data_IF_123700254932
#
_entry.id   IF_123700254932
#
_cell.length_a   1.000
_cell.length_b   1.000
_cell.length_c   1.000
_cell.angle_alpha   90.00
_cell.angle_beta   90.00
_cell.angle_gamma   90.00
#
_symmetry.space_group_name_H-M   'P 1'
#
loop_
_entity.id
_entity.type
_entity.pdbx_description
1 polymer ?
#
# COMPACT_ATOMS: atom_id res chain seq x y z
N UNK A 1 33.35 -0.25 34.32
CA UNK A 1 32.56 0.01 33.00
C UNK A 1 31.37 -1.16 33.13
N UNK A 2 30.12 -0.28 33.54
CA UNK A 2 29.27 -1.50 34.20
C UNK A 2 28.34 -1.58 32.52
N UNK A 3 27.48 -2.72 32.31
CA UNK A 3 27.11 -3.09 31.26
C UNK A 3 25.81 -2.71 30.88
N UNK A 4 24.86 -1.21 30.30
CA UNK A 4 23.66 -1.41 30.28
C UNK A 4 23.59 -1.73 29.07
N UNK A 5 22.08 -2.96 29.10
CA UNK A 5 21.23 -3.35 28.40
C UNK A 5 19.90 -2.84 28.10
N UNK A 6 19.44 -2.04 27.51
CA UNK A 6 18.44 -1.85 27.05
C UNK A 6 18.03 -2.49 26.00
N UNK A 7 16.96 -3.61 26.61
CA UNK A 7 16.00 -4.32 25.60
C UNK A 7 14.52 -3.65 25.10
N UNK A 8 15.08 -3.22 23.57
CA UNK A 8 14.05 -3.21 23.40
C UNK A 8 12.95 -4.15 22.87
N UNK A 9 11.74 -4.20 23.79
CA UNK A 9 10.48 -4.98 23.44
C UNK A 9 9.88 -4.50 22.25
N UNK A 10 10.41 -4.89 21.12
CA UNK A 10 9.77 -4.86 19.57
C UNK A 10 8.97 -5.85 19.66
N UNK A 11 7.41 -4.93 19.78
CA UNK A 11 6.34 -5.84 20.08
C UNK A 11 5.98 -6.57 18.76
N UNK A 12 5.83 -7.82 18.61
CA UNK A 12 5.52 -8.67 16.84
C UNK A 12 4.42 -7.66 16.89
N UNK A 13 4.37 -6.91 15.56
CA UNK A 13 3.27 -6.34 14.91
C UNK A 13 2.29 -7.48 14.19
N UNK A 14 1.12 -7.98 15.00
CA UNK A 14 0.10 -9.05 14.68
C UNK A 14 0.16 -9.27 12.96
N UNK A 15 1.09 -10.11 12.33
CA UNK A 15 0.47 -10.68 11.43
C UNK A 15 -0.93 -11.30 11.49
N UNK A 16 -1.79 -10.38 11.26
CA UNK A 16 -3.45 -11.14 10.41
C UNK A 16 -2.82 -11.87 9.30
N UNK A 17 -3.64 -13.12 9.33
CA UNK A 17 -3.59 -13.93 8.24
C UNK A 17 -3.86 -13.81 7.12
N UNK A 18 -2.33 -13.29 6.20
CA UNK A 18 -2.52 -12.46 5.03
C UNK A 18 -3.22 -13.61 4.30
N UNK A 19 -4.89 -13.76 3.80
CA UNK A 19 -5.33 -14.31 3.15
C UNK A 19 -4.57 -13.73 1.61
N UNK A 20 -3.87 -14.60 0.81
CA UNK A 20 -3.76 -14.48 -0.26
C UNK A 20 -4.25 -13.50 -1.27
N UNK A 21 -5.15 -11.97 -0.98
CA UNK A 21 -5.18 -11.21 -1.77
C UNK A 21 -4.36 -10.80 -2.71
N UNK A 22 -4.39 -11.04 -3.95
CA UNK A 22 -3.51 -11.17 -4.86
C UNK A 22 -3.88 -9.38 -4.89
N UNK A 23 -2.71 -9.04 -4.58
CA UNK A 23 -2.42 -7.32 -4.18
C UNK A 23 -2.36 -7.10 -6.02
N UNK A 24 -2.95 -6.16 -6.95
CA UNK A 24 -1.95 -5.67 -7.75
C UNK A 24 -1.00 -4.42 -7.54
N UNK A 25 0.10 -4.43 -8.56
CA UNK A 25 0.72 -3.95 -8.43
C UNK A 25 0.39 -2.40 -9.61
N UNK A 26 0.35 -0.87 -8.90
CA UNK A 26 0.34 -0.36 -9.51
C UNK A 26 0.86 0.86 -9.76
N UNK A 27 0.87 1.57 -11.18
CA UNK A 27 1.87 2.89 -10.99
C UNK A 27 0.94 4.16 -11.08
N UNK A 28 1.11 4.77 -9.87
CA UNK A 28 0.09 6.46 -10.24
C UNK A 28 0.61 7.06 -10.96
N UNK A 29 -0.36 7.68 -12.22
CA UNK A 29 0.08 8.52 -13.47
C UNK A 29 -0.03 10.25 -12.83
N UNK A 30 -1.53 10.34 -11.75
CA UNK A 30 -1.59 11.73 -11.25
C UNK A 30 -1.62 11.91 -9.71
N UNK A 31 -1.03 13.23 -9.50
CA UNK A 31 -0.46 12.83 -8.39
C UNK A 31 -2.35 13.74 -7.52
N UNK A 32 -2.87 13.72 -6.85
CA UNK A 32 -4.21 13.49 -5.93
C UNK A 32 -3.77 14.33 -4.67
N UNK A 33 -4.06 15.26 -4.46
CA UNK A 33 -3.70 16.43 -3.14
C UNK A 33 -4.77 15.51 -2.33
N UNK A 34 -5.65 14.56 -1.89
CA UNK A 34 -6.42 13.94 -1.08
C UNK A 34 -6.07 12.24 -1.59
N UNK A 35 -5.82 12.02 -0.07
CA UNK A 35 -5.85 10.52 -0.40
C UNK A 35 -6.72 9.96 -0.95
N UNK A 36 -6.89 8.73 -1.66
CA UNK A 36 -8.41 7.89 -1.92
C UNK A 36 -8.49 7.17 -0.56
N UNK A 37 -9.54 6.60 -0.36
CA UNK A 37 -9.81 5.17 0.30
C UNK A 37 -10.16 3.83 -0.57
N UNK A 38 -9.56 2.63 -0.64
CA UNK A 38 -9.53 1.29 -1.31
C UNK A 38 -10.83 0.51 -0.88
N UNK A 39 -11.02 -0.41 -1.70
CA UNK A 39 -11.74 -1.19 -1.37
C UNK A 39 -11.79 -1.85 -0.22
N UNK A 40 -10.51 -1.95 0.35
CA UNK A 40 -9.98 -2.70 1.38
C UNK A 40 -10.48 -2.06 2.77
N UNK A 41 -10.49 -0.52 2.77
CA UNK A 41 -10.65 0.36 3.03
C UNK A 41 -9.53 1.24 4.24
N UNK A 42 -8.49 1.12 2.80
CA UNK A 42 -7.26 1.79 3.26
C UNK A 42 -7.07 3.26 3.00
N UNK A 43 -6.31 3.83 2.99
CA UNK A 43 -5.97 5.51 3.04
C UNK A 43 -5.04 5.64 1.76
N UNK A 44 -5.07 5.78 0.64
CA UNK A 44 -4.17 5.71 -0.11
C UNK A 44 -3.87 7.13 -1.04
N UNK A 45 -2.40 7.53 -0.46
CA UNK A 45 -1.97 8.99 -1.06
C UNK A 45 -1.25 8.43 -2.64
N UNK A 46 -1.96 9.36 -3.16
CA UNK A 46 -1.83 9.17 -4.88
C UNK A 46 -1.12 10.31 -5.20
N UNK A 47 0.87 9.47 -5.64
CA UNK A 47 1.63 10.46 -5.90
C UNK A 47 2.22 10.30 -7.71
N UNK A 48 2.22 10.96 -8.45
CA UNK A 48 2.65 10.88 -9.94
C UNK A 48 3.61 9.79 -9.84
N UNK A 49 4.08 8.81 -10.30
CA UNK A 49 5.54 8.21 -10.36
C UNK A 49 5.32 7.28 -9.26
N UNK A 50 4.25 7.19 -8.42
CA UNK A 50 4.62 6.34 -6.98
C UNK A 50 3.85 5.21 -7.33
N UNK A 51 4.46 3.57 -6.76
CA UNK A 51 4.13 2.24 -7.16
C UNK A 51 3.02 2.08 -5.73
N UNK A 52 2.14 1.26 -5.81
CA UNK A 52 1.38 0.94 -4.39
C UNK A 52 0.43 -0.24 -5.25
N UNK A 53 0.65 -1.00 -4.12
CA UNK A 53 -0.03 -2.63 -4.12
C UNK A 53 -1.75 -2.56 -3.43
N UNK A 54 -2.55 -2.46 -4.87
CA UNK A 54 -3.86 -2.48 -4.03
C UNK A 54 -4.85 -3.84 -4.68
N UNK A 55 -5.99 -3.89 -4.02
CA UNK A 55 -6.61 -5.17 -4.35
C UNK A 55 -6.93 -5.08 -5.89
N UNK A 56 -7.43 -6.02 -6.49
CA UNK A 56 -7.85 -6.21 -7.79
C UNK A 56 -8.74 -5.01 -8.17
N UNK A 57 -10.25 -4.87 -7.15
CA UNK A 57 -10.84 -3.51 -7.72
C UNK A 57 -10.67 -2.28 -7.19
N UNK A 58 -10.11 -2.28 -6.73
CA UNK A 58 -9.23 -0.81 -6.48
C UNK A 58 -8.09 -0.40 -7.78
N UNK A 59 -7.42 -1.60 -8.01
CA UNK A 59 -6.43 -1.06 -9.39
C UNK A 59 -7.68 -1.42 -10.35
N UNK A 60 -8.09 -2.58 -10.96
CA UNK A 60 -9.18 -1.88 -11.94
C UNK A 60 -9.53 -0.77 -12.48
N UNK A 61 -10.27 0.03 -11.24
CA UNK A 61 -11.11 1.34 -10.77
C UNK A 61 -9.87 2.58 -10.71
N UNK A 62 -8.56 2.38 -10.81
CA UNK A 62 -7.41 3.51 -10.60
C UNK A 62 -7.14 3.41 -11.90
N UNK A 63 -6.83 2.27 -12.53
CA UNK A 63 -6.93 2.09 -14.27
C UNK A 63 -7.79 2.53 -15.28
N UNK A 64 -8.82 2.25 -14.95
CA UNK A 64 -10.12 2.88 -15.60
C UNK A 64 -10.21 4.13 -15.39
N UNK A 65 -10.36 4.68 -14.74
CA UNK A 65 -10.23 6.16 -14.23
C UNK A 65 -9.02 6.94 -14.90
N UNK A 66 -8.20 6.52 -15.35
CA UNK A 66 -6.83 6.94 -16.04
C UNK A 66 -5.74 7.51 -14.45
N UNK A 67 -6.56 7.55 -13.48
CA UNK A 67 -5.30 7.69 -12.15
C UNK A 67 -4.23 6.84 -12.35
N UNK A 68 -4.13 5.61 -12.51
CA UNK A 68 -2.90 4.67 -12.56
C UNK A 68 -3.12 3.65 -13.75
N UNK A 69 -1.73 3.06 -13.92
CA UNK A 69 -1.79 2.22 -14.55
C UNK A 69 -1.02 0.43 -14.04
N UNK A 70 -1.70 -0.65 -14.70
CA UNK A 70 -0.99 -1.77 -14.36
C UNK A 70 0.50 -1.44 -14.23
N UNK A 71 1.26 -1.82 -13.47
CA UNK A 71 2.77 -2.01 -13.49
C UNK A 71 3.55 -3.80 -13.39
N UNK A 72 3.29 -3.77 -14.52
CA UNK A 72 4.48 -5.04 -14.56
C UNK A 72 5.11 -5.20 -14.42
N UNK A 73 6.57 -6.87 -13.49
CA UNK A 73 7.42 -6.62 -12.93
C UNK A 73 8.52 -6.60 -14.35
#
# INVERSE_FOLDING_TARGET
PAHEAVSEDIEPAKEEPVVEATLIRIRVLMTSPEPILTASGESLALEAGDVHFVDQESADWLIESGVAEAAAL
#
